data_IF_991068927554
#
_entry.id   IF_991068927554
#
_cell.length_a   1.000
_cell.length_b   1.000
_cell.length_c   1.000
_cell.angle_alpha   90.00
_cell.angle_beta   90.00
_cell.angle_gamma   90.00
#
_symmetry.space_group_name_H-M   'P 1'
#
loop_
_entity.id
_entity.type
_entity.pdbx_description
1 polymer ?
#
# COMPACT_ATOMS: atom_id res chain seq x y z
N UNK A 1 22.67 22.33 13.39
CA UNK A 1 22.32 21.80 11.89
C UNK A 1 22.41 20.13 12.06
N UNK A 2 21.78 19.41 12.42
CA UNK A 2 22.12 18.13 13.66
C UNK A 2 22.03 17.29 11.44
N UNK A 3 22.68 16.35 11.22
CA UNK A 3 23.30 15.31 10.45
C UNK A 3 22.48 14.39 10.21
N UNK A 4 21.00 14.47 10.18
CA UNK A 4 20.10 13.72 10.24
C UNK A 4 19.50 13.15 8.67
N UNK A 5 19.94 13.15 7.74
CA UNK A 5 19.61 12.94 6.13
C UNK A 5 20.79 11.51 5.96
N UNK A 6 20.22 10.49 6.80
CA UNK A 6 20.68 9.17 6.02
C UNK A 6 20.34 8.36 6.27
N UNK A 7 20.04 7.30 5.11
CA UNK A 7 18.91 6.17 4.92
C UNK A 7 19.74 5.11 5.42
N UNK A 8 20.73 5.17 5.96
CA UNK A 8 21.68 4.43 6.77
C UNK A 8 20.75 3.58 8.05
N UNK A 9 20.02 4.36 9.23
CA UNK A 9 19.55 3.82 10.28
C UNK A 9 18.54 2.91 9.18
N UNK A 10 17.67 3.06 8.47
CA UNK A 10 17.12 1.89 7.91
C UNK A 10 17.34 0.75 7.04
N UNK A 11 18.84 1.50 6.90
CA UNK A 11 19.14 -0.21 5.62
C UNK A 11 19.69 -0.95 7.24
N UNK A 12 19.97 -0.56 8.48
CA UNK A 12 20.62 -1.32 9.37
C UNK A 12 19.05 -1.90 9.78
N UNK A 13 18.00 -1.41 9.53
CA UNK A 13 16.54 -1.68 10.71
C UNK A 13 16.23 -3.10 9.54
N UNK A 14 16.51 -2.84 7.78
CA UNK A 14 16.35 -4.03 7.16
C UNK A 14 16.97 -5.11 7.67
N UNK A 15 18.43 -4.68 7.71
CA UNK A 15 19.47 -6.20 7.71
C UNK A 15 19.10 -7.23 8.93
N UNK A 16 18.98 -5.94 10.07
CA UNK A 16 18.52 -6.68 11.37
C UNK A 16 17.33 -7.48 11.46
N UNK A 17 15.95 -7.41 10.95
CA UNK A 17 14.45 -8.05 10.96
C UNK A 17 15.07 -8.77 9.96
N UNK A 18 16.04 -9.24 8.53
CA UNK A 18 16.26 -10.16 7.76
C UNK A 18 17.37 -11.07 8.89
N UNK A 19 17.71 -10.71 9.78
CA UNK A 19 18.95 -11.39 10.58
C UNK A 19 18.26 -12.09 11.44
N UNK A 20 17.19 -11.31 12.00
CA UNK A 20 16.12 -11.94 13.15
C UNK A 20 15.49 -12.91 12.53
N UNK A 21 14.89 -12.58 11.60
CA UNK A 21 14.18 -14.03 10.69
C UNK A 21 14.87 -15.13 10.66
N UNK A 22 16.09 -15.46 10.07
CA UNK A 22 17.05 -15.72 9.68
C UNK A 22 17.47 -16.80 10.86
N UNK A 23 18.05 -16.30 11.94
CA UNK A 23 17.93 -16.49 13.20
C UNK A 23 17.21 -17.62 13.40
N UNK A 24 15.82 -16.90 13.96
CA UNK A 24 14.54 -17.55 14.30
C UNK A 24 14.19 -18.95 13.07
N UNK A 25 14.59 -19.13 11.98
CA UNK A 25 14.17 -19.98 10.86
C UNK A 25 15.32 -20.93 11.15
N UNK A 26 16.52 -20.58 11.34
CA UNK A 26 18.07 -21.30 11.33
C UNK A 26 17.46 -22.41 12.83
N UNK A 27 17.29 -20.92 14.07
CA UNK A 27 16.77 -22.10 15.24
C UNK A 27 16.52 -23.60 15.18
N UNK A 28 14.82 -22.54 14.68
CA UNK A 28 13.75 -24.08 13.92
C UNK A 28 14.58 -25.39 13.81
N UNK A 29 15.47 -25.12 12.41
CA UNK A 29 15.24 -26.18 11.58
C UNK A 29 16.23 -26.80 12.28
N UNK A 30 17.31 -26.36 13.12
CA UNK A 30 18.54 -26.69 13.90
C UNK A 30 17.33 -27.49 15.11
N UNK A 31 17.10 -26.89 16.01
CA UNK A 31 16.62 -27.64 17.53
C UNK A 31 15.00 -28.42 16.85
N UNK A 32 14.62 -28.30 16.27
CA UNK A 32 13.43 -28.97 15.50
C UNK A 32 13.43 -30.40 15.22
N UNK A 33 12.49 -31.30 15.76
CA UNK A 33 12.75 -33.09 15.77
C UNK A 33 12.73 -33.12 14.23
N UNK A 34 12.83 -33.79 13.42
CA UNK A 34 12.86 -33.86 12.52
C UNK A 34 12.49 -35.55 11.72
N UNK A 35 11.25 -35.31 11.92
CA UNK A 35 10.56 -36.30 11.33
C UNK A 35 9.73 -36.43 10.13
N UNK A 36 10.51 -37.11 9.19
CA UNK A 36 10.01 -37.20 7.72
C UNK A 36 9.04 -38.56 7.50
N UNK A 37 8.28 -38.57 6.83
CA UNK A 37 7.75 -39.55 6.49
C UNK A 37 7.07 -39.62 5.37
N UNK A 38 6.14 -40.47 4.37
CA UNK A 38 5.42 -40.31 3.16
C UNK A 38 4.42 -39.72 3.26
N UNK A 39 3.37 -40.39 4.34
CA UNK A 39 2.29 -39.40 4.83
C UNK A 39 2.23 -38.23 5.11
N UNK A 40 3.40 -37.86 5.76
CA UNK A 40 3.42 -36.16 6.47
C UNK A 40 3.94 -35.54 5.67
N UNK A 41 4.64 -35.90 4.32
CA UNK A 41 4.82 -35.01 3.24
C UNK A 41 3.65 -34.81 1.96
N UNK A 42 2.67 -35.81 2.34
CA UNK A 42 1.56 -35.73 1.31
C UNK A 42 0.96 -34.41 1.29
N UNK A 43 0.09 -34.56 0.57
CA UNK A 43 -1.15 -33.24 -0.11
C UNK A 43 -2.30 -33.47 1.48
N UNK A 44 -2.45 -32.45 1.90
CA UNK A 44 -3.55 -32.53 3.36
C UNK A 44 -5.05 -32.62 2.58
N UNK A 45 -5.89 -33.14 2.54
CA UNK A 45 -6.92 -33.67 1.79
C UNK A 45 -7.94 -34.80 2.74
N UNK A 46 -7.71 -34.63 4.58
CA UNK A 46 -8.62 -34.83 5.10
C UNK A 46 -8.61 -36.36 5.17
N UNK A 47 -7.90 -37.14 5.29
CA UNK A 47 -7.41 -38.31 5.19
C UNK A 47 -7.74 -39.33 4.00
N UNK A 48 -8.02 -38.59 2.77
CA UNK A 48 -8.20 -39.00 1.42
C UNK A 48 -7.05 -38.78 0.76
N UNK A 49 -6.80 -39.62 -0.82
CA UNK A 49 -5.98 -39.07 -1.50
C UNK A 49 -6.49 -38.35 -2.30
N UNK A 50 -5.42 -37.01 -2.58
CA UNK A 50 -5.73 -36.08 -3.88
C UNK A 50 -6.55 -36.73 -4.71
N UNK A 51 -7.65 -36.37 -5.40
CA UNK A 51 -8.52 -36.76 -6.63
C UNK A 51 -8.76 -35.71 -7.35
N UNK A 52 -8.25 -35.67 -8.78
CA UNK A 52 -8.51 -34.39 -9.29
C UNK A 52 -7.18 -33.31 -9.98
N UNK A 53 -7.71 -32.26 -10.60
CA UNK A 53 -6.69 -31.65 -11.06
C UNK A 53 -6.61 -30.32 -10.13
N UNK A 54 -5.78 -29.44 -9.85
CA UNK A 54 -5.47 -28.62 -9.12
C UNK A 54 -5.25 -27.24 -9.48
N UNK A 55 -5.69 -27.39 -11.09
CA UNK A 55 -5.63 -26.31 -12.07
C UNK A 55 -6.97 -25.42 -12.44
N UNK A 56 -7.61 -25.33 -11.28
CA UNK A 56 -9.09 -24.74 -11.31
C UNK A 56 -9.21 -22.89 -11.58
N UNK A 57 -9.76 -22.47 -12.09
CA UNK A 57 -10.06 -21.29 -12.45
C UNK A 57 -10.36 -20.39 -11.06
N UNK A 58 -9.73 -20.02 -10.58
CA UNK A 58 -10.23 -18.45 -9.32
C UNK A 58 -11.26 -17.85 -9.61
N UNK A 59 -11.95 -17.39 -9.34
CA UNK A 59 -13.00 -16.61 -9.34
C UNK A 59 -12.07 -14.81 -9.81
N UNK A 60 -12.54 -14.95 -10.39
CA UNK A 60 -12.72 -12.92 -10.82
C UNK A 60 -12.75 -12.41 -10.15
N UNK A 61 -13.16 -12.55 -9.14
CA UNK A 61 -13.92 -11.28 -8.16
C UNK A 61 -12.47 -11.06 -7.47
N UNK A 62 -11.41 -11.91 -7.40
CA UNK A 62 -10.51 -10.94 -6.45
C UNK A 62 -9.39 -10.16 -7.68
N UNK A 63 -9.65 -10.60 -8.79
CA UNK A 63 -9.09 -9.80 -9.99
C UNK A 63 -9.68 -7.99 -9.88
N UNK A 64 -11.06 -8.25 -9.52
CA UNK A 64 -11.62 -6.76 -9.71
C UNK A 64 -11.57 -6.21 -8.16
N UNK A 65 -11.39 -6.82 -6.99
CA UNK A 65 -10.94 -6.06 -6.15
C UNK A 65 -9.16 -5.66 -5.85
N UNK A 66 -8.49 -6.48 -6.57
CA UNK A 66 -7.03 -6.05 -6.81
C UNK A 66 -6.85 -4.62 -8.16
N UNK A 67 -8.05 -4.78 -9.11
CA UNK A 67 -7.61 -3.93 -9.97
C UNK A 67 -8.35 -2.64 -9.26
N UNK A 68 -9.13 -2.14 -8.23
CA UNK A 68 -9.35 -1.34 -7.61
C UNK A 68 -8.38 -0.64 -6.59
N UNK A 69 -8.37 -1.79 -5.56
CA UNK A 69 -7.32 -1.50 -5.14
C UNK A 69 -5.79 -0.56 -5.81
N UNK A 70 -5.48 -1.14 -7.06
CA UNK A 70 -4.56 -0.05 -7.53
C UNK A 70 -4.76 0.71 -8.21
N UNK A 71 -6.53 0.97 -8.25
CA UNK A 71 -6.60 2.66 -8.67
C UNK A 71 -6.95 3.28 -7.42
N UNK A 72 -7.16 2.66 -6.61
CA UNK A 72 -7.06 3.68 -5.03
C UNK A 72 -5.46 4.14 -4.59
N UNK A 73 -4.74 2.79 -4.95
CA UNK A 73 -3.09 2.83 -4.47
C UNK A 73 -2.53 4.05 -4.86
N UNK A 74 -2.82 4.24 -6.89
CA UNK A 74 -2.51 5.18 -7.51
C UNK A 74 -3.07 6.88 -6.95
N UNK A 75 -4.38 6.75 -6.79
CA UNK A 75 -5.13 7.77 -6.14
C UNK A 75 -4.37 8.25 -4.72
N UNK A 76 -3.82 7.63 -3.89
CA UNK A 76 -3.14 8.41 -2.54
C UNK A 76 -2.09 8.79 -3.18
N UNK A 77 -1.14 8.23 -4.32
CA UNK A 77 -0.11 8.91 -4.59
C UNK A 77 0.29 10.24 -5.11
N UNK A 78 -1.39 10.86 -5.67
CA UNK A 78 -2.08 12.19 -6.11
C UNK A 78 -1.88 13.25 -4.97
N UNK A 79 -3.11 12.14 -3.92
CA UNK A 79 -2.97 13.23 -2.33
C UNK A 79 -1.60 13.52 -1.87
N UNK A 80 -0.87 12.87 -2.31
CA UNK A 80 0.47 12.93 -1.42
C UNK A 80 1.36 14.69 -1.57
N UNK A 81 1.44 14.94 -2.97
CA UNK A 81 1.71 15.91 -2.76
C UNK A 81 0.52 17.28 -2.36
N UNK A 82 -0.40 16.92 -2.76
CA UNK A 82 -0.90 18.38 -2.06
C UNK A 82 -1.25 18.17 -0.09
N UNK A 83 -1.00 17.21 -0.09
CA UNK A 83 -1.30 16.91 1.56
C UNK A 83 0.08 17.72 2.36
N UNK A 84 1.35 17.33 1.19
CA UNK A 84 2.48 18.13 1.84
C UNK A 84 2.51 19.35 1.48
N UNK A 85 1.75 19.90 0.57
CA UNK A 85 1.85 21.14 0.17
C UNK A 85 0.89 22.40 0.86
N UNK A 86 -0.26 22.01 0.99
CA UNK A 86 -1.52 22.44 1.09
C UNK A 86 -0.74 23.03 2.59
N UNK A 87 -0.28 22.64 3.79
CA UNK A 87 0.14 23.10 4.96
C UNK A 87 1.50 23.98 4.72
N UNK A 88 2.12 24.23 3.93
CA UNK A 88 3.00 24.91 3.57
C UNK A 88 2.32 26.96 3.14
N UNK A 89 1.63 26.79 2.40
CA UNK A 89 0.68 27.45 1.83
C UNK A 89 0.37 28.68 3.44
N UNK A 90 0.26 27.94 4.79
CA UNK A 90 -0.01 28.77 5.77
C UNK A 90 1.46 28.82 6.69
N UNK A 91 2.15 28.58 5.86
CA UNK A 91 3.52 28.68 6.73
C UNK A 91 4.06 30.60 6.40
N UNK A 92 4.18 31.12 7.29
CA UNK A 92 4.47 32.73 7.14
C UNK A 92 6.23 32.53 7.09
N UNK A 93 6.70 31.51 7.03
CA UNK A 93 8.45 31.50 7.29
C UNK A 93 8.74 31.58 6.43
N UNK A 94 10.32 31.87 5.97
CA UNK A 94 10.93 32.11 4.79
C UNK A 94 11.84 30.80 4.63
N UNK A 95 11.18 29.55 4.15
CA UNK A 95 11.17 28.27 3.51
C UNK A 95 11.67 28.50 1.99
N UNK A 96 12.44 28.45 1.49
CA UNK A 96 11.90 27.33 0.05
C UNK A 96 10.97 27.08 -0.62
N UNK A 97 10.26 26.37 0.37
CA UNK A 97 8.69 25.91 0.11
C UNK A 97 7.88 26.70 0.22
N UNK A 98 7.51 28.12 1.28
CA UNK A 98 6.94 28.93 1.64
C UNK A 98 7.09 30.08 0.15
N UNK A 99 8.47 29.45 -0.27
CA UNK A 99 8.51 30.96 -1.68
C UNK A 99 7.72 30.44 -2.99
N UNK A 100 7.72 28.82 -2.89
CA UNK A 100 7.36 28.64 -4.14
C UNK A 100 5.68 28.67 -3.91
N UNK A 101 4.79 28.13 -2.61
CA UNK A 101 3.46 28.70 -2.60
C UNK A 101 3.50 29.73 -2.66
N UNK A 102 4.19 30.81 -1.69
CA UNK A 102 4.13 32.28 -2.42
C UNK A 102 3.88 33.01 -4.03
N UNK A 103 4.62 32.17 -4.71
CA UNK A 103 4.87 32.29 -6.24
C UNK A 103 3.44 31.49 -6.63
N UNK A 104 2.89 30.35 -5.89
CA UNK A 104 1.89 30.08 -7.07
C UNK A 104 0.60 31.11 -6.87
N UNK A 105 0.65 31.95 -5.40
CA UNK A 105 -0.49 32.28 -4.93
C UNK A 105 -0.42 33.94 -5.77
N UNK A 106 0.79 34.50 -5.90
CA UNK A 106 1.49 35.34 -7.12
C UNK A 106 0.32 35.24 -8.79
N UNK A 107 0.43 33.83 -8.93
CA UNK A 107 -0.44 33.09 -10.20
C UNK A 107 -1.97 32.83 -10.61
N UNK A 108 -2.37 33.40 -9.44
CA UNK A 108 -3.81 33.19 -9.03
C UNK A 108 -3.96 32.13 -8.46
N UNK A 109 -3.18 31.00 -7.99
CA UNK A 109 -3.69 29.73 -7.06
C UNK A 109 -3.27 29.69 -5.83
N UNK A 110 -4.65 29.94 -5.11
CA UNK A 110 -4.34 30.77 -3.67
C UNK A 110 -5.34 29.18 -2.84
N UNK A 111 -5.83 29.06 -1.39
CA UNK A 111 -5.62 28.24 -0.72
C UNK A 111 -6.55 27.76 -1.25
N UNK A 112 -7.83 28.05 -1.57
CA UNK A 112 -9.32 27.74 -1.94
C UNK A 112 -9.12 27.38 -3.23
N UNK A 113 -8.23 27.45 -4.43
CA UNK A 113 -8.43 26.79 -5.64
C UNK A 113 -7.62 25.58 -5.42
N UNK A 114 -6.54 25.27 -4.45
CA UNK A 114 -6.07 24.00 -4.32
C UNK A 114 -7.05 23.12 -3.35
N UNK A 115 -7.96 23.77 -2.33
CA UNK A 115 -9.28 22.67 -1.56
C UNK A 115 -10.52 22.85 -2.34
N UNK A 116 -10.30 23.50 -3.90
CA UNK A 116 -11.40 23.24 -4.60
C UNK A 116 -11.07 22.28 -5.65
N UNK A 117 -10.42 21.94 -5.99
CA UNK A 117 -9.37 20.91 -6.91
C UNK A 117 -9.29 19.93 -6.57
N UNK A 118 -9.28 19.64 -4.91
CA UNK A 118 -8.91 18.41 -3.91
C UNK A 118 -10.63 18.13 -3.75
N UNK A 119 -11.23 19.14 -3.75
CA UNK A 119 -12.47 18.19 -3.15
C UNK A 119 -13.24 17.50 -4.62
N UNK A 120 -12.90 18.76 -6.52
CA UNK A 120 -13.34 18.19 -7.44
C UNK A 120 -12.54 16.53 -7.49
N UNK A 121 -11.19 16.72 -7.19
CA UNK A 121 -10.19 14.90 -7.44
C UNK A 121 -11.13 13.71 -6.71
N UNK A 122 -11.64 14.04 -5.42
CA UNK A 122 -12.05 13.48 -4.41
C UNK A 122 -13.66 13.28 -5.22
N UNK A 123 -14.64 14.18 -5.88
CA UNK A 123 -15.97 13.44 -6.00
C UNK A 123 -15.76 13.01 -7.12
N UNK A 124 -14.56 12.99 -8.27
CA UNK A 124 -15.08 11.94 -9.53
C UNK A 124 -14.40 10.88 -8.95
N UNK A 125 -13.65 10.41 -8.15
CA UNK A 125 -13.11 9.62 -7.67
C UNK A 125 -14.56 8.53 -6.95
N UNK A 126 -15.04 9.35 -5.93
CA UNK A 126 -16.18 8.82 -5.06
C UNK A 126 -17.51 8.11 -6.32
N UNK A 127 -17.50 9.24 -7.28
CA UNK A 127 -18.47 8.73 -8.12
C UNK A 127 -18.06 7.56 -9.21
N UNK A 128 -16.76 7.23 -9.53
CA UNK A 128 -16.16 5.77 -9.93
C UNK A 128 -16.40 4.68 -8.73
N UNK A 129 -16.46 5.05 -7.81
CA UNK A 129 -16.25 3.74 -6.51
C UNK A 129 -17.90 3.14 -6.17
N UNK A 130 -18.32 4.45 -5.89
CA UNK A 130 -20.02 4.89 -5.70
C UNK A 130 -20.77 3.54 -6.98
N UNK A 131 -20.06 3.66 -7.98
CA UNK A 131 -20.43 2.95 -9.14
C UNK A 131 -20.22 1.94 -9.04
N UNK A 132 -18.98 1.71 -8.90
CA UNK A 132 -18.56 -0.06 -8.52
C UNK A 132 -19.59 -0.67 -7.51
N UNK A 133 -19.67 0.23 -6.20
CA UNK A 133 -20.25 -0.64 -5.01
C UNK A 133 -21.85 -0.29 -5.51
N UNK A 134 -22.71 0.13 -6.54
CA UNK A 134 -23.95 -0.14 -6.98
C UNK A 134 -24.04 -0.87 -7.99
N UNK A 135 -23.31 -1.46 -8.98
CA UNK A 135 -22.70 -2.65 -9.55
C UNK A 135 -22.96 -3.73 -8.89
N UNK A 136 -22.58 -3.77 -7.80
CA UNK A 136 -22.17 -5.20 -6.84
C UNK A 136 -21.18 -5.79 -7.16
N UNK A 137 -19.88 -5.42 -7.31
CA UNK A 137 -19.16 -6.11 -7.59
C UNK A 137 -18.09 -6.43 -6.92
N UNK A 138 -18.61 -6.15 -4.97
CA UNK A 138 -18.49 -6.59 -3.72
C UNK A 138 -18.71 -7.69 -3.45
N UNK A 139 -19.85 -7.98 -4.24
CA UNK A 139 -20.67 -9.25 -3.46
C UNK A 139 -20.34 -10.32 -3.64
N UNK A 140 -20.49 -11.44 -2.65
CA UNK A 140 -19.11 -12.17 -2.12
C UNK A 140 -20.52 -13.68 -2.34
N UNK A 141 -21.44 -13.22 -2.70
CA UNK A 141 -22.59 -14.76 -2.82
C UNK A 141 -22.78 -15.56 -4.52
#
# INVERSE_FOLDING_TARGET
MNSQTGYGPVAVQMVLVLAVAAVILALTHLIGPRRTGAVKQSTYESGMNPVGDTRRRFNVRFYIVAMLFLLFDVEIVFFYPWAVLFPQMNETGSTAAAAWARGMEQRGFGHAFFLLEMLIFVAILLVGYVYAWRKGVFRWD
#
